data_IF_835316119697
#
_entry.id   IF_835316119697
#
_cell.length_a   1.000
_cell.length_b   1.000
_cell.length_c   1.000
_cell.angle_alpha   90.00
_cell.angle_beta   90.00
_cell.angle_gamma   90.00
#
_symmetry.space_group_name_H-M   'P 1'
#
loop_
_entity.id
_entity.type
_entity.pdbx_description
1 polymer ?
#
# COMPACT_ATOMS: atom_id res chain seq x y z
N UNK A 1 -10.75 9.69 19.92
CA UNK A 1 -8.87 8.78 19.95
C UNK A 1 -8.61 9.12 18.74
N UNK A 2 -7.66 10.03 18.61
CA UNK A 2 -6.74 10.15 17.62
C UNK A 2 -5.67 8.58 17.27
N UNK A 3 -6.19 7.63 16.85
CA UNK A 3 -5.12 6.61 16.31
C UNK A 3 -3.86 6.41 15.95
N UNK A 4 -3.78 7.19 15.03
CA UNK A 4 -2.73 7.56 14.25
C UNK A 4 -1.57 8.56 14.90
N UNK A 5 -2.15 9.83 16.29
CA UNK A 5 -1.24 10.37 16.71
C UNK A 5 -0.59 11.36 15.81
N UNK A 6 0.52 11.43 16.42
CA UNK A 6 1.34 11.90 15.57
C UNK A 6 2.08 11.95 14.49
N UNK A 7 1.49 10.39 13.99
CA UNK A 7 2.15 9.92 12.32
C UNK A 7 0.79 10.62 11.59
N UNK A 8 -0.28 10.64 11.62
CA UNK A 8 -1.55 11.30 11.04
C UNK A 8 -0.80 11.78 9.80
N UNK A 9 -0.18 13.16 9.78
CA UNK A 9 -0.12 13.86 9.01
C UNK A 9 1.04 12.91 7.60
N UNK A 10 2.09 12.65 8.54
CA UNK A 10 3.02 11.60 7.52
C UNK A 10 2.22 10.77 6.74
N UNK A 11 1.00 10.08 7.13
CA UNK A 11 0.48 8.96 6.24
C UNK A 11 -0.33 9.20 5.60
N UNK A 12 -0.71 10.82 5.51
CA UNK A 12 -1.33 11.01 3.59
C UNK A 12 0.43 11.56 2.49
N UNK A 13 1.52 12.32 4.04
CA UNK A 13 2.70 12.39 2.61
C UNK A 13 3.09 11.26 2.04
N UNK A 14 3.76 10.30 3.04
CA UNK A 14 3.82 8.49 2.82
C UNK A 14 2.85 8.15 1.24
N UNK A 15 1.74 8.49 1.70
CA UNK A 15 0.60 8.02 0.21
C UNK A 15 1.09 8.86 -0.76
N UNK A 16 1.46 9.83 -0.48
CA UNK A 16 0.90 11.23 -1.87
C UNK A 16 2.81 10.42 -2.65
N UNK A 17 3.46 9.96 -1.70
CA UNK A 17 5.19 9.63 -2.22
C UNK A 17 4.91 8.67 -2.79
N UNK A 18 4.61 7.51 -2.30
CA UNK A 18 4.45 6.13 -2.88
C UNK A 18 3.20 6.20 -4.06
N UNK A 19 2.36 7.08 -4.60
CA UNK A 19 1.44 6.85 -5.46
C UNK A 19 2.72 8.20 -6.48
N UNK A 20 3.32 9.12 -6.63
CA UNK A 20 4.60 9.27 -7.20
C UNK A 20 5.42 8.36 -7.60
N UNK A 21 5.96 7.45 -6.77
CA UNK A 21 7.09 6.46 -7.12
C UNK A 21 6.33 5.57 -8.37
N UNK A 22 4.73 5.37 -8.22
CA UNK A 22 4.33 4.18 -9.24
C UNK A 22 4.04 5.38 -9.95
N UNK A 23 3.42 6.55 -10.24
CA UNK A 23 3.59 7.30 -11.21
C UNK A 23 4.78 7.50 -12.22
N UNK A 24 5.88 8.05 -11.57
CA UNK A 24 7.36 7.58 -12.24
C UNK A 24 7.34 6.68 -12.85
N UNK A 25 7.18 5.06 -12.11
CA UNK A 25 7.10 3.93 -13.13
C UNK A 25 6.83 3.85 -14.16
N UNK A 26 5.14 4.57 -14.27
CA UNK A 26 4.31 4.44 -15.20
C UNK A 26 5.10 5.47 -16.55
N UNK A 27 5.27 6.62 -16.14
CA UNK A 27 5.86 7.51 -16.96
C UNK A 27 7.13 6.79 -17.81
N UNK A 28 7.86 6.21 -17.18
CA UNK A 28 9.36 5.76 -17.64
C UNK A 28 9.22 4.41 -18.72
N UNK A 29 7.74 3.41 -18.29
CA UNK A 29 7.70 2.54 -19.15
C UNK A 29 6.74 3.28 -20.41
N UNK A 30 5.87 4.46 -20.55
CA UNK A 30 5.46 5.13 -21.54
C UNK A 30 6.83 5.43 -22.05
N UNK A 31 7.72 6.12 -22.03
CA UNK A 31 8.63 7.29 -22.42
C UNK A 31 9.77 5.82 -22.78
N UNK A 32 9.51 4.49 -22.89
CA UNK A 32 10.41 3.27 -23.35
C UNK A 32 9.28 2.78 -24.16
N UNK A 33 8.16 3.08 -24.91
CA UNK A 33 7.39 2.67 -26.04
C UNK A 33 6.65 1.60 -25.24
N UNK A 34 6.27 1.35 -24.15
CA UNK A 34 5.50 0.09 -23.25
C UNK A 34 4.46 0.71 -23.33
N UNK A 35 3.23 -0.14 -23.35
CA UNK A 35 1.84 0.65 -22.39
C UNK A 35 1.87 0.84 -20.99
N UNK A 36 0.90 1.76 -21.07
CA UNK A 36 0.79 2.19 -19.43
C UNK A 36 0.87 1.03 -19.28
N UNK A 37 1.03 1.27 -17.72
CA UNK A 37 0.75 -0.03 -16.37
C UNK A 37 -0.44 -0.01 -15.98
N UNK A 38 -1.14 1.53 -15.78
CA UNK A 38 -2.60 1.59 -14.94
C UNK A 38 -3.18 1.97 -15.97
N UNK A 39 -4.72 1.77 -15.79
CA UNK A 39 -5.70 2.99 -15.91
C UNK A 39 -6.30 4.51 -14.79
N UNK A 40 -6.32 3.62 -13.78
CA UNK A 40 -6.75 4.51 -12.06
C UNK A 40 -5.84 3.99 -11.19
N UNK A 41 -5.44 5.01 -10.75
CA UNK A 41 -4.65 4.99 -9.19
C UNK A 41 -4.97 5.44 -7.85
N UNK A 42 -5.31 5.12 -6.91
CA UNK A 42 -6.37 5.67 -5.97
C UNK A 42 -5.64 5.50 -4.59
N UNK A 43 -5.09 6.55 -4.08
CA UNK A 43 -4.50 6.12 -2.49
C UNK A 43 -5.72 6.57 -1.44
N UNK A 44 -5.69 5.80 -0.35
CA UNK A 44 -6.81 6.17 0.78
C UNK A 44 -5.84 5.92 2.06
N UNK A 45 -5.66 6.87 2.91
CA UNK A 45 -5.45 6.75 4.54
C UNK A 45 -6.77 6.51 5.10
N UNK A 46 -6.48 5.33 5.63
CA UNK A 46 -8.11 4.39 6.64
C UNK A 46 -8.23 5.61 7.54
N UNK A 47 -9.38 6.27 7.72
CA UNK A 47 -10.05 6.57 8.92
C UNK A 47 -9.97 6.69 10.34
N UNK A 48 -9.70 6.91 11.24
CA UNK A 48 -9.73 6.80 12.28
C UNK A 48 -10.45 6.33 12.83
N UNK A 49 -11.54 6.19 12.91
CA UNK A 49 -12.93 5.22 13.38
C UNK A 49 -12.71 3.68 12.60
N UNK A 50 -12.45 3.47 11.49
CA UNK A 50 -12.01 2.44 10.77
C UNK A 50 -11.25 1.60 11.73
N UNK A 51 -10.17 2.37 11.57
CA UNK A 51 -9.32 1.42 12.23
C UNK A 51 -9.30 0.99 13.60
N UNK A 52 -9.76 1.98 14.37
CA UNK A 52 -10.47 1.56 15.95
C UNK A 52 -11.14 0.40 15.84
N UNK A 53 -12.20 0.40 14.82
CA UNK A 53 -13.20 -0.39 14.60
C UNK A 53 -12.39 -1.64 14.70
N UNK A 54 -11.39 -2.30 13.30
CA UNK A 54 -11.00 -3.12 13.05
C UNK A 54 -9.91 -3.61 14.32
N UNK A 55 -8.90 -2.83 14.83
CA UNK A 55 -8.33 -2.86 16.20
C UNK A 55 -9.51 -4.03 17.19
N UNK A 56 -10.58 -3.46 17.18
CA UNK A 56 -11.57 -4.34 17.87
C UNK A 56 -12.08 -5.35 17.38
N UNK A 57 -12.36 -5.43 16.26
CA UNK A 57 -12.84 -6.65 15.45
C UNK A 57 -11.23 -7.79 15.28
N UNK A 58 -10.32 -7.45 15.15
CA UNK A 58 -9.05 -8.29 15.17
C UNK A 58 -8.57 -8.31 16.73
N UNK A 59 -9.06 -7.91 17.75
CA UNK A 59 -8.35 -7.92 19.32
C UNK A 59 -7.30 -7.88 19.64
N UNK A 60 -6.52 -6.74 18.77
CA UNK A 60 -5.44 -5.88 19.04
C UNK A 60 -6.01 -5.05 20.15
N UNK A 61 -4.89 -4.08 20.74
CA UNK A 61 -5.00 -3.22 21.26
C UNK A 61 -5.51 -1.84 20.19
N UNK A 62 -6.74 -1.13 21.58
CA UNK A 62 -6.67 0.31 20.15
C UNK A 62 -5.58 1.59 20.61
N UNK A 63 -4.31 1.15 19.89
CA UNK A 63 -3.44 1.92 19.83
C UNK A 63 -2.22 2.57 18.38
N UNK A 64 -2.14 3.35 18.50
CA UNK A 64 -0.89 4.03 17.27
C UNK A 64 -0.25 2.69 16.70
N UNK A 65 0.29 1.93 17.79
CA UNK A 65 1.43 0.72 17.50
C UNK A 65 0.82 -0.44 16.71
N UNK A 66 -0.84 -0.47 17.51
CA UNK A 66 -1.65 -1.68 16.31
C UNK A 66 -2.45 -1.63 14.85
N UNK A 67 -2.56 0.36 15.00
CA UNK A 67 -2.67 0.71 13.54
C UNK A 67 -1.44 0.86 12.71
N UNK A 68 -0.29 0.85 12.95
CA UNK A 68 0.75 0.91 12.16
C UNK A 68 2.02 0.10 11.86
N UNK A 69 1.38 -0.82 12.94
CA UNK A 69 2.26 -2.27 12.67
C UNK A 69 1.44 -3.34 12.45
N UNK A 70 0.81 -3.62 13.82
CA UNK A 70 -0.29 -5.20 13.55
C UNK A 70 -1.41 -4.92 12.29
N UNK A 71 -1.90 -3.84 11.89
CA UNK A 71 -2.35 -3.65 11.11
C UNK A 71 -1.69 -2.90 9.99
N UNK A 72 -2.23 -3.59 8.30
CA UNK A 72 -0.94 -3.28 7.41
C UNK A 72 -1.44 -2.50 6.28
N UNK A 73 -2.72 -1.47 6.95
CA UNK A 73 -3.96 -1.11 5.83
C UNK A 73 -4.09 -0.02 5.81
N UNK A 74 -2.94 0.79 7.03
CA UNK A 74 -3.57 2.31 7.36
C UNK A 74 -3.16 3.41 6.08
N UNK A 75 -2.40 2.93 5.30
CA UNK A 75 -2.56 2.99 3.61
C UNK A 75 -2.61 2.03 2.97
N UNK A 76 -3.75 2.94 2.05
CA UNK A 76 -4.22 1.97 1.00
C UNK A 76 -4.18 2.43 -0.28
N UNK A 77 -3.02 1.62 -1.72
CA UNK A 77 -3.54 2.19 -3.03
C UNK A 77 -3.57 1.34 -3.83
N UNK A 78 -5.09 1.49 -4.49
CA UNK A 78 -5.55 1.06 -5.66
C UNK A 78 -5.06 0.83 -7.01
N UNK A 79 -4.70 -0.07 -7.92
CA UNK A 79 -3.92 0.45 -9.28
C UNK A 79 -4.95 -0.61 -10.29
N UNK A 80 -5.98 0.06 -10.71
CA UNK A 80 -6.42 -0.68 -11.86
C UNK A 80 -5.92 -0.48 -12.93
N UNK A 81 -6.20 -1.86 -13.36
CA UNK A 81 -5.14 -2.25 -14.81
C UNK A 81 -6.62 -2.85 -15.72
N UNK A 82 -6.11 -2.53 -17.34
CA UNK A 82 -7.28 -2.97 -17.81
C UNK A 82 -7.21 -4.42 -18.12
N UNK A 83 -5.96 -5.30 -18.09
CA UNK A 83 -5.59 -6.56 -18.71
C UNK A 83 -4.34 -6.62 -17.43
N UNK A 84 -4.28 -8.40 -17.27
CA UNK A 84 -3.79 -9.50 -16.29
C UNK A 84 -2.27 -9.28 -16.39
N UNK A 85 -2.23 -8.94 -17.76
CA UNK A 85 -0.60 -8.86 -17.75
C UNK A 85 -0.18 -7.63 -17.52
N UNK A 86 -0.54 -6.52 -17.11
CA UNK A 86 -0.37 -5.20 -16.82
C UNK A 86 -0.24 -5.55 -15.17
N UNK A 87 -1.30 -6.37 -14.69
CA UNK A 87 -0.82 -6.54 -13.07
C UNK A 87 0.71 -7.54 -13.03
N UNK A 88 0.77 -8.11 -13.82
CA UNK A 88 2.10 -8.62 -13.77
C UNK A 88 3.44 -8.02 -14.07
N UNK A 89 3.46 -7.42 -14.65
CA UNK A 89 4.27 -5.83 -14.91
C UNK A 89 4.35 -4.79 -13.87
N UNK A 90 3.08 -4.55 -13.00
CA UNK A 90 3.55 -4.16 -11.77
C UNK A 90 3.93 -4.67 -10.71
N UNK A 91 3.51 -5.59 -10.66
CA UNK A 91 4.23 -6.32 -9.28
C UNK A 91 5.49 -6.83 -9.90
N UNK A 92 6.38 -6.88 -10.93
CA UNK A 92 7.54 -7.54 -11.08
C UNK A 92 8.47 -5.81 -10.66
N UNK A 93 7.80 -4.79 -11.20
CA UNK A 93 8.17 -3.58 -11.13
C UNK A 93 8.34 -3.49 -9.61
N UNK A 94 7.05 -3.25 -8.80
CA UNK A 94 7.11 -3.27 -7.01
C UNK A 94 8.43 -4.08 -6.70
N UNK A 95 8.04 -5.68 -7.05
CA UNK A 95 9.53 -6.78 -6.62
C UNK A 95 11.26 -5.80 -6.61
N UNK A 96 10.98 -5.13 -7.51
CA UNK A 96 12.55 -4.69 -7.76
C UNK A 96 12.84 -3.64 -7.23
N UNK A 97 11.50 -2.15 -7.10
CA UNK A 97 12.12 -1.17 -6.34
C UNK A 97 12.82 -1.07 -5.31
N UNK A 98 13.70 -0.02 -5.40
CA UNK A 98 14.42 -0.29 -3.76
C UNK A 98 14.14 0.45 -2.85
N UNK A 99 12.50 1.51 -3.37
CA UNK A 99 11.85 2.20 -2.14
C UNK A 99 10.91 1.43 -1.45
N UNK A 100 10.78 -0.13 -1.50
CA UNK A 100 9.89 -0.75 -0.94
C UNK A 100 10.42 -2.41 -1.16
N UNK A 101 9.63 -3.03 -0.34
CA UNK A 101 9.91 -4.62 -0.46
C UNK A 101 8.52 -5.26 -0.07
N UNK A 102 8.61 -6.43 -0.51
CA UNK A 102 6.98 -7.04 -0.49
C UNK A 102 7.15 -8.64 0.27
N UNK A 103 5.98 -7.52 1.62
CA UNK A 103 5.92 -8.58 2.54
C UNK A 103 4.95 -9.60 2.80
N UNK A 104 3.89 -9.35 1.83
CA UNK A 104 3.01 -10.14 1.75
C UNK A 104 2.17 -9.92 0.59
N UNK A 105 2.17 -11.21 -0.14
CA UNK A 105 1.11 -11.57 -1.20
C UNK A 105 0.04 -12.41 -0.87
N UNK A 106 -0.94 -11.78 -1.94
CA UNK A 106 -1.86 -12.87 -2.13
C UNK A 106 -3.12 -12.66 -3.84
N UNK A 107 -2.97 -13.75 -4.13
CA UNK A 107 -3.36 -14.33 -5.48
C UNK A 107 -4.64 -14.30 -5.96
N UNK A 108 -5.49 -13.76 -6.10
CA UNK A 108 -6.91 -13.85 -6.25
C UNK A 108 -7.45 -14.22 -7.36
N UNK A 109 -6.56 -14.02 -8.42
CA UNK A 109 -6.17 -14.25 -9.91
C UNK A 109 -6.46 -15.59 -10.23
N UNK A 110 -5.08 -16.31 -9.59
CA UNK A 110 -5.14 -17.98 -10.26
C UNK A 110 -6.43 -18.35 -8.96
N UNK A 111 -6.09 -18.14 -7.99
CA UNK A 111 -7.33 -18.39 -6.60
C UNK A 111 -8.47 -17.82 -6.35
N UNK A 112 -9.28 -17.55 -7.41
CA UNK A 112 -10.56 -16.61 -7.52
C UNK A 112 -11.37 -16.99 -6.31
N UNK A 113 -11.80 -15.92 -5.89
CA UNK A 113 -12.99 -16.13 -4.75
C UNK A 113 -14.14 -17.13 -5.74
N UNK A 114 -15.10 -17.90 -4.85
CA UNK A 114 -16.18 -18.05 -5.23
C UNK A 114 -17.39 -17.47 -6.11
N UNK A 115 -17.50 -16.13 -5.26
CA UNK A 115 -18.04 -15.15 -5.96
C UNK A 115 -17.18 -14.57 -7.68
N UNK A 116 -15.83 -15.10 -7.75
CA UNK A 116 -16.13 -15.03 -9.34
C UNK A 116 -14.60 -13.33 -8.83
N UNK A 117 -14.86 -12.83 -7.56
CA UNK A 117 -13.55 -11.72 -7.46
C UNK A 117 -12.17 -11.95 -7.97
N UNK A 118 -11.82 -11.64 -8.71
CA UNK A 118 -9.96 -11.27 -9.01
C UNK A 118 -9.63 -10.09 -8.80
N UNK A 119 -8.34 -10.46 -7.95
CA UNK A 119 -7.43 -9.34 -7.73
C UNK A 119 -6.27 -9.99 -7.51
N UNK A 120 -5.44 -8.68 -6.87
CA UNK A 120 -3.97 -9.09 -6.30
C UNK A 120 -3.55 -8.33 -5.32
N UNK A 121 -3.19 -8.99 -4.33
CA UNK A 121 -2.92 -7.91 -2.82
C UNK A 121 -1.81 -7.70 -2.98
N UNK A 122 -1.13 -7.05 -2.14
CA UNK A 122 0.38 -7.01 -1.90
C UNK A 122 0.32 -5.91 -0.55
N UNK A 123 0.97 -6.46 0.38
CA UNK A 123 1.77 -5.43 1.60
C UNK A 123 3.23 -5.53 1.62
N UNK A 124 3.34 -3.47 0.87
CA UNK A 124 4.79 -3.49 0.89
C UNK A 124 5.02 -2.97 2.48
N UNK A 125 6.54 -2.86 2.25
CA UNK A 125 7.36 -2.43 3.48
C UNK A 125 7.72 -1.18 2.96
N UNK A 126 7.38 0.34 2.82
CA UNK A 126 7.92 1.26 2.81
C UNK A 126 8.98 2.01 3.34
N UNK A 127 10.32 2.43 2.53
CA UNK A 127 10.90 3.33 3.16
C UNK A 127 11.08 4.74 3.02
N UNK A 128 10.59 5.24 3.91
CA UNK A 128 10.43 7.12 4.03
C UNK A 128 11.70 7.77 5.09
N UNK A 129 11.26 8.95 4.40
CA UNK A 129 12.12 9.91 5.56
C UNK A 129 11.83 10.28 6.62
N UNK A 130 10.46 10.03 6.66
CA UNK A 130 9.64 10.32 8.18
C UNK A 130 9.68 9.22 9.31
N UNK A 131 9.62 9.56 10.48
CA UNK A 131 10.26 9.13 11.41
C UNK A 131 9.08 7.56 11.83
N UNK A 132 8.78 6.94 11.88
CA UNK A 132 8.14 5.43 12.27
C UNK A 132 7.44 5.25 13.67
N UNK A 133 6.83 4.47 13.83
CA UNK A 133 6.30 3.97 15.12
C UNK A 133 7.26 3.84 16.01
N UNK A 134 8.09 3.09 15.88
CA UNK A 134 9.43 2.79 16.23
C UNK A 134 10.21 3.65 16.57
N UNK A 135 10.53 4.84 16.20
CA UNK A 135 11.76 5.82 16.39
C UNK A 135 12.34 5.55 15.50
N UNK A 136 12.00 5.13 14.46
CA UNK A 136 13.45 4.77 13.13
C UNK A 136 13.11 6.03 12.08
N UNK A 137 14.24 6.64 11.74
CA UNK A 137 14.10 7.36 10.72
C UNK A 137 15.53 7.32 9.62
N UNK A 138 15.47 7.20 8.67
CA UNK A 138 14.29 6.73 7.39
C UNK A 138 13.62 5.99 8.26
N UNK A 139 11.95 6.08 8.37
CA UNK A 139 10.94 5.24 8.60
C UNK A 139 10.68 3.95 7.67
N UNK A 140 9.87 3.03 8.37
CA UNK A 140 9.44 2.01 7.87
C UNK A 140 7.85 2.11 8.05
N UNK A 141 6.87 1.97 6.74
CA UNK A 141 5.10 1.96 7.12
C UNK A 141 4.91 0.93 5.99
N UNK A 142 3.75 0.35 6.37
CA UNK A 142 3.03 -0.74 5.75
C UNK A 142 2.12 0.01 4.70
N UNK A 143 2.23 -0.35 3.64
CA UNK A 143 1.32 0.17 2.48
C UNK A 143 0.64 -1.50 1.79
N UNK A 144 -0.69 -1.45 1.87
CA UNK A 144 -1.58 -2.16 1.22
C UNK A 144 -2.01 -1.81 -0.34
N UNK A 145 -1.23 -2.82 -1.44
CA UNK A 145 -1.75 -2.67 -2.48
C UNK A 145 -3.01 -3.51 -3.46
#
# INVERSE_FOLDING_TARGET
MEIYGKYADSLNAIMNEVEDHIKDLNHQAVLAGQPKLYEHLIGRVKQNDSMIEKCHRKGYPVSTESALRKCHDAIGIRIVCNFIDDIDRDLQLLREADWCSVVQEKDYIKNAKPNGYRSYHLILNVTTPYEDVDGNQPGHYFVEI
#
